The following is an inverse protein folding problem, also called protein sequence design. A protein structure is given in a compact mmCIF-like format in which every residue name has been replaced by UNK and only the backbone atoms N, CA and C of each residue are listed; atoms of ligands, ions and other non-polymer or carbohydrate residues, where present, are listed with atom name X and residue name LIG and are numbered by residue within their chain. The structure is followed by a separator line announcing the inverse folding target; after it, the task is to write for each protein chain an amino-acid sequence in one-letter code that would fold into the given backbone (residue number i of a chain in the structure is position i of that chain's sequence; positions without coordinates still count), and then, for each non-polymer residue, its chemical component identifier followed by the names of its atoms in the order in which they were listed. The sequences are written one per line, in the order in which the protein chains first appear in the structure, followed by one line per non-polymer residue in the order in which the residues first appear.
data_IF_139187877691
#
_entry.id   IF_139187877691
#
_cell.length_a   1.000
_cell.length_b   1.000
_cell.length_c   1.000
_cell.angle_alpha   90.00
_cell.angle_beta   90.00
_cell.angle_gamma   90.00
#
_symmetry.space_group_name_H-M   'P 1'
#
loop_
_entity.id
_entity.type
_entity.pdbx_description
1 polymer ?
#
# COMPACT_ATOMS: atom_id res chain seq x y z
N UNK A 1 10.54 -1.43 25.17
CA UNK A 1 9.70 -1.08 24.91
C UNK A 1 8.09 -1.50 24.06
N UNK A 2 8.49 -2.94 23.46
CA UNK A 2 7.13 -3.49 23.30
C UNK A 2 6.31 -4.11 24.71
N UNK A 3 7.03 -4.38 25.47
CA UNK A 3 6.59 -5.08 27.13
C UNK A 3 5.94 -4.02 27.48
N UNK A 4 5.83 -2.69 27.41
CA UNK A 4 4.95 -1.88 28.15
C UNK A 4 3.80 -1.34 27.46
N UNK A 5 3.28 -2.19 26.17
CA UNK A 5 2.11 -1.77 25.10
C UNK A 5 1.87 -2.89 24.87
N UNK A 6 2.07 -4.46 26.04
CA UNK A 6 1.58 -5.53 25.35
C UNK A 6 1.70 -5.88 23.96
N UNK A 7 2.88 -5.38 23.37
CA UNK A 7 2.45 -5.93 21.90
C UNK A 7 3.74 -7.04 21.56
N UNK A 8 3.62 -7.74 20.87
CA UNK A 8 4.19 -9.20 19.93
C UNK A 8 4.96 -9.10 18.89
N UNK A 9 6.86 -9.10 19.04
CA UNK A 9 7.46 -8.31 17.67
C UNK A 9 7.50 -9.81 16.67
N UNK A 10 6.94 -10.05 15.43
CA UNK A 10 7.13 -11.08 14.99
C UNK A 10 7.91 -10.16 13.65
N UNK A 11 9.26 -11.70 13.63
CA UNK A 11 9.95 -11.12 12.61
C UNK A 11 9.57 -11.97 11.29
N UNK A 12 10.02 -11.30 10.29
CA UNK A 12 9.53 -11.97 8.48
C UNK A 12 10.97 -12.44 8.81
N UNK A 13 10.57 -13.78 7.95
CA UNK A 13 12.29 -14.40 7.89
C UNK A 13 12.81 -14.09 6.94
N UNK A 14 14.32 -13.29 6.98
CA UNK A 14 15.58 -12.51 6.27
C UNK A 14 15.20 -13.19 4.42
N UNK A 15 15.32 -12.44 3.90
CA UNK A 15 14.77 -12.32 2.37
C UNK A 15 13.54 -13.02 1.60
N UNK A 16 12.95 -12.79 3.04
CA UNK A 16 11.51 -13.51 2.17
C UNK A 16 10.61 -12.85 2.26
N UNK A 17 10.43 -12.40 1.00
CA UNK A 17 9.55 -11.51 0.37
C UNK A 17 7.72 -11.69 0.39
N UNK A 18 7.30 -13.30 0.66
CA UNK A 18 6.29 -13.51 0.71
C UNK A 18 5.55 -13.09 2.16
N UNK A 19 6.46 -13.28 2.93
CA UNK A 19 5.64 -13.20 4.59
C UNK A 19 5.49 -11.35 4.52
N UNK A 20 6.08 -10.85 4.26
CA UNK A 20 6.16 -9.02 4.38
C UNK A 20 5.31 -8.80 2.74
N UNK A 21 4.73 -9.11 2.23
CA UNK A 21 4.74 -9.11 0.74
C UNK A 21 3.16 -8.06 0.20
N UNK A 22 2.59 -8.10 1.59
CA UNK A 22 1.65 -7.32 1.55
C UNK A 22 1.24 -6.29 2.09
N UNK A 23 2.33 -6.26 3.26
CA UNK A 23 2.96 -4.38 3.58
C UNK A 23 4.09 -3.78 2.32
N UNK A 24 4.61 -4.53 1.85
CA UNK A 24 5.89 -4.63 0.62
C UNK A 24 4.72 -3.80 -0.73
N UNK A 25 3.42 -4.57 -1.02
CA UNK A 25 2.91 -4.92 -2.00
C UNK A 25 2.06 -2.87 -1.52
N UNK A 26 1.66 -2.96 -0.30
CA UNK A 26 1.29 -1.40 -0.04
C UNK A 26 1.87 -0.07 0.14
N UNK A 27 3.31 -0.55 0.56
CA UNK A 27 4.27 0.22 0.53
C UNK A 27 4.42 1.28 -0.62
N UNK A 28 4.83 -0.10 -1.44
CA UNK A 28 5.07 -0.10 -3.28
C UNK A 28 4.12 0.95 -3.63
N UNK A 29 2.63 0.67 -3.96
CA UNK A 29 1.95 1.29 -4.08
C UNK A 29 1.72 3.03 -3.43
N UNK A 30 2.08 2.95 -2.34
CA UNK A 30 1.77 4.45 -1.93
C UNK A 30 2.95 5.26 -2.25
N UNK A 31 4.24 4.41 -2.01
CA UNK A 31 5.36 5.56 -3.02
C UNK A 31 4.82 5.67 -4.62
N UNK A 32 4.47 4.50 -5.16
CA UNK A 32 4.01 5.46 -6.48
C UNK A 32 3.34 5.89 -6.69
N UNK A 33 1.84 6.48 -5.81
CA UNK A 33 1.25 7.11 -5.71
C UNK A 33 1.79 8.67 -5.30
N UNK A 34 2.95 8.67 -4.31
CA UNK A 34 3.48 9.98 -3.80
C UNK A 34 4.36 10.30 -4.82
N UNK A 35 5.44 9.49 -5.57
CA UNK A 35 5.99 9.75 -6.71
C UNK A 35 5.50 10.55 -7.72
N UNK A 36 4.16 9.95 -8.10
CA UNK A 36 3.25 11.12 -8.91
C UNK A 36 2.83 12.08 -8.69
N UNK A 37 2.31 12.27 -7.14
CA UNK A 37 2.16 13.32 -6.43
C UNK A 37 3.45 14.28 -6.90
N UNK A 38 4.57 14.05 -6.35
CA UNK A 38 5.90 15.09 -6.25
C UNK A 38 6.19 15.73 -7.59
N UNK A 39 6.14 14.23 -8.48
CA UNK A 39 6.50 15.11 -10.40
C UNK A 39 5.61 16.29 -10.33
N UNK A 40 4.00 16.47 -9.76
CA UNK A 40 2.67 17.01 -10.56
C UNK A 40 3.04 18.41 -9.73
N UNK A 41 3.05 18.47 -8.56
CA UNK A 41 3.33 19.62 -7.44
C UNK A 41 4.40 20.04 -6.83
N UNK A 42 5.49 19.50 -7.81
CA UNK A 42 6.83 20.57 -7.21
C UNK A 42 6.95 20.73 -5.90
N UNK A 43 8.10 19.89 -5.35
CA UNK A 43 8.50 20.47 -4.28
C UNK A 43 7.98 20.33 -2.72
N UNK A 44 6.65 20.45 -2.88
CA UNK A 44 5.63 21.37 -1.85
C UNK A 44 5.30 19.57 -1.30
N UNK A 45 5.28 18.38 -1.44
CA UNK A 45 5.25 16.96 -1.43
C UNK A 45 4.53 16.92 -0.13
N UNK A 46 4.95 17.39 0.91
CA UNK A 46 4.45 17.79 2.45
C UNK A 46 2.96 17.72 2.38
N UNK A 47 2.19 18.78 1.79
CA UNK A 47 1.22 19.11 1.93
C UNK A 47 0.16 17.85 1.13
N UNK A 48 0.49 17.35 0.09
CA UNK A 48 -0.15 16.58 -0.03
C UNK A 48 0.01 15.25 -0.06
N UNK A 49 0.41 14.61 1.07
CA UNK A 49 0.79 13.37 1.89
C UNK A 49 -0.46 13.08 2.46
N UNK A 50 -1.02 14.54 3.52
CA UNK A 50 -2.73 14.26 3.96
C UNK A 50 -3.50 14.05 2.88
N UNK A 51 -3.70 14.66 1.71
CA UNK A 51 -4.37 14.13 0.40
C UNK A 51 -4.07 12.81 -0.30
N UNK A 52 -3.18 12.30 0.16
CA UNK A 52 -2.48 11.06 -0.53
C UNK A 52 -3.03 9.91 0.49
N UNK A 53 -3.42 9.98 2.04
CA UNK A 53 -3.31 9.05 2.84
C UNK A 53 -4.87 9.18 2.77
N UNK A 54 -5.29 10.70 3.04
CA UNK A 54 -6.62 10.56 2.32
C UNK A 54 -7.30 9.66 1.47
N UNK A 55 -6.72 9.91 0.37
CA UNK A 55 -7.47 9.15 -1.06
C UNK A 55 -7.35 7.63 -1.00
N UNK A 56 -6.19 7.30 -0.58
CA UNK A 56 -5.88 5.79 -0.36
C UNK A 56 -7.00 5.25 0.78
N UNK A 57 -7.06 5.78 2.13
CA UNK A 57 -8.21 5.47 3.04
C UNK A 57 -9.38 5.30 2.60
N UNK A 58 -9.87 6.39 1.58
CA UNK A 58 -11.42 6.31 1.04
C UNK A 58 -11.28 5.61 -0.37
N UNK A 59 -10.20 5.09 -1.09
CA UNK A 59 -10.77 4.27 -1.90
C UNK A 59 -11.25 3.41 -1.93
N UNK A 60 -12.02 2.25 -2.78
CA UNK A 60 -12.11 0.95 -2.62
C UNK A 60 -11.25 0.15 -3.08
N UNK A 61 -11.13 -0.72 -1.82
CA UNK A 61 -9.50 -1.67 -1.91
C UNK A 61 -10.64 -3.47 -2.02
N UNK A 62 -10.06 -3.95 -3.04
CA UNK A 62 -10.87 -5.15 -3.84
C UNK A 62 -10.58 -6.49 -3.15
N UNK A 63 -9.32 -6.08 -2.42
CA UNK A 63 -8.77 -7.07 -0.92
C UNK A 63 -9.18 -7.34 0.41
N UNK A 64 -10.04 -6.14 0.44
CA UNK A 64 -10.75 -5.77 1.75
C UNK A 64 -12.21 -5.61 1.38
N UNK A 65 -12.74 -5.21 0.15
CA UNK A 65 -14.09 -5.55 -0.34
C UNK A 65 -14.86 -4.33 0.19
N UNK A 66 -14.07 -3.36 0.38
CA UNK A 66 -14.25 -2.33 1.32
C UNK A 66 -13.27 -0.75 1.11
N UNK A 67 -13.58 0.33 1.43
CA UNK A 67 -12.55 1.09 2.03
C UNK A 67 -12.00 0.94 3.42
N UNK A 68 -10.26 0.87 3.42
CA UNK A 68 -9.98 0.57 5.14
C UNK A 68 -10.41 2.13 6.20
N UNK A 69 -11.42 2.89 5.50
CA UNK A 69 -11.48 3.77 6.37
C UNK A 69 -13.08 3.12 6.84
N UNK A 70 -13.38 2.77 6.13
CA UNK A 70 -14.67 1.96 6.49
C UNK A 70 -14.82 0.82 7.17
N UNK A 71 -13.83 0.34 6.58
CA UNK A 71 -13.34 -0.98 7.48
C UNK A 71 -12.64 -1.16 9.07
N UNK A 72 -12.45 0.39 9.36
CA UNK A 72 -11.43 0.44 10.33
C UNK A 72 -12.48 1.52 11.21
N UNK A 73 -13.29 2.29 10.78
CA UNK A 73 -14.02 3.16 11.57
C UNK A 73 -15.58 2.76 11.98
N UNK A 74 -16.35 1.50 10.61
CA UNK A 74 -17.37 0.84 10.87
C UNK A 74 -18.44 2.00 9.73
N UNK A 75 -18.03 3.13 9.28
CA UNK A 75 -18.74 4.42 8.38
C UNK A 75 -17.93 4.53 7.06
N UNK A 76 -18.60 5.27 6.16
CA UNK A 76 -18.18 6.01 5.48
C UNK A 76 -17.60 7.40 5.97
N UNK A 77 -16.33 7.66 5.42
CA UNK A 77 -15.75 8.79 5.60
C UNK A 77 -16.72 10.43 5.32
N UNK A 78 -16.81 11.17 6.32
CA UNK A 78 -17.04 12.51 5.93
C UNK A 78 -16.38 13.43 5.59
N UNK A 79 -16.33 13.46 4.26
CA UNK A 79 -14.96 14.14 3.39
C UNK A 79 -15.44 15.29 2.17
N UNK A 80 -14.91 16.14 2.10
CA UNK A 80 -15.90 17.52 1.06
C UNK A 80 -16.21 16.68 -0.30
N UNK A 81 -15.73 16.02 -0.42
CA UNK A 81 -15.97 15.13 -2.17
C UNK A 81 -17.21 14.08 -1.97
N UNK A 82 -17.57 14.01 -0.72
CA UNK A 82 -18.66 13.00 -0.15
C UNK A 82 -19.69 13.91 0.61
N UNK A 83 -19.38 15.47 0.78
CA UNK A 83 -20.77 15.98 1.24
C UNK A 83 -21.59 16.63 -0.01
N UNK A 84 -23.24 16.39 -0.14
CA UNK A 84 -23.53 16.91 -0.99
C UNK A 84 -24.31 17.86 -0.13
N UNK A 85 -23.92 18.39 1.38
CA UNK A 85 -24.20 19.54 2.40
C UNK A 85 -23.59 20.33 1.91
N UNK A 86 -24.74 21.83 1.98
CA UNK A 86 -24.17 22.98 1.58
C UNK A 86 -23.47 23.49 2.54
N UNK A 87 -23.30 23.22 4.01
CA UNK A 87 -22.73 24.13 5.10
C UNK A 87 -21.47 23.81 5.05
N UNK A 88 -20.29 23.08 4.30
CA UNK A 88 -19.07 22.90 4.78
C UNK A 88 -18.15 23.50 3.05
N UNK A 89 -19.42 23.40 2.01
CA UNK A 89 -18.87 24.08 0.51
C UNK A 89 -18.89 25.74 0.91
N UNK A 90 -20.18 26.56 1.78
CA UNK A 90 -19.40 27.48 2.20
C UNK A 90 -18.55 28.17 2.95
N UNK A 91 -18.00 27.23 4.28
CA UNK A 91 -17.29 28.01 4.72
C UNK A 91 -15.75 27.65 4.07
N UNK A 92 -15.72 26.78 3.06
CA UNK A 92 -14.50 26.75 2.47
C UNK A 92 -13.74 27.91 1.22
N UNK A 93 -14.93 28.01 0.73
CA UNK A 93 -14.69 28.48 -0.70
C UNK A 93 -14.77 27.83 -1.63
N UNK A 94 -15.29 28.15 -2.78
CA UNK A 94 -15.72 27.06 -4.03
C UNK A 94 -14.41 26.81 -4.66
N UNK A 95 -13.35 27.60 -4.49
CA UNK A 95 -11.77 27.80 -5.34
C UNK A 95 -11.23 26.73 -4.73
N UNK A 96 -10.95 26.75 -3.27
CA UNK A 96 -10.49 25.55 -2.91
C UNK A 96 -11.22 24.40 -2.64
N UNK A 97 -12.37 23.81 -2.53
CA UNK A 97 -13.38 22.64 -2.94
C UNK A 97 -12.89 22.85 -4.24
N UNK A 98 -13.16 23.32 -5.69
CA UNK A 98 -12.76 22.47 -6.81
C UNK A 98 -11.29 22.24 -6.34
N UNK A 99 -10.12 23.04 -6.21
CA UNK A 99 -9.12 22.95 -6.40
C UNK A 99 -8.37 21.36 -5.64
N UNK A 100 -9.45 21.03 -4.65
CA UNK A 100 -9.01 19.94 -3.63
C UNK A 100 -9.68 18.88 -4.57
N UNK A 101 -10.93 18.85 -4.67
CA UNK A 101 -11.85 17.93 -5.55
C UNK A 101 -10.99 17.17 -6.54
N UNK A 102 -10.30 18.04 -7.44
CA UNK A 102 -9.61 17.59 -8.73
C UNK A 102 -8.16 17.45 -8.73
N UNK A 103 -7.80 17.56 -7.67
CA UNK A 103 -6.56 16.68 -6.78
C UNK A 103 -6.46 15.62 -6.45
N UNK A 104 -8.12 15.18 -5.74
CA UNK A 104 -8.31 14.22 -5.60
C UNK A 104 -8.65 13.07 -6.51
N UNK A 105 -9.28 13.07 -7.42
CA UNK A 105 -9.83 12.83 -8.39
C UNK A 105 -8.23 12.46 -9.30
N UNK A 106 -7.48 13.05 -9.49
CA UNK A 106 -6.02 12.70 -10.16
C UNK A 106 -5.15 11.82 -9.40
N UNK A 107 -5.02 12.00 -8.02
CA UNK A 107 -4.89 10.59 -7.09
C UNK A 107 -5.47 9.71 -7.42
N UNK A 108 -6.63 9.38 -7.00
CA UNK A 108 -7.82 8.45 -7.57
C UNK A 108 -7.27 7.28 -9.08
N UNK A 109 -6.95 8.38 -9.98
CA UNK A 109 -6.48 7.90 -11.26
C UNK A 109 -5.12 7.41 -10.76
N UNK A 110 -4.60 8.24 -10.78
CA UNK A 110 -2.93 7.49 -10.13
C UNK A 110 -2.91 6.04 -9.05
N UNK A 111 -3.70 5.78 -8.07
CA UNK A 111 -3.82 4.86 -7.52
C UNK A 111 -4.41 3.91 -8.12
N UNK A 112 -5.55 4.20 -8.96
CA UNK A 112 -5.61 2.94 -10.00
C UNK A 112 -4.91 2.36 -10.87
N UNK A 113 -4.05 3.49 -11.86
CA UNK A 113 -2.90 3.30 -12.48
C UNK A 113 -1.19 2.32 -11.84
N UNK A 114 -1.86 2.29 -11.15
CA UNK A 114 -0.11 1.61 -10.04
C UNK A 114 -0.93 0.62 -9.62
N UNK A 115 -2.16 -0.04 -8.91
CA UNK A 115 -2.46 -1.43 -8.89
C UNK A 115 -2.94 -2.13 -10.05
N UNK A 116 -2.68 -1.80 -11.09
CA UNK A 116 -3.31 -2.42 -12.29
C UNK A 116 -1.51 -2.78 -12.63
N UNK A 117 -0.73 -1.60 -12.60
CA UNK A 117 0.73 -2.08 -12.99
C UNK A 117 1.39 -3.26 -12.18
N UNK A 118 1.26 -3.26 -10.58
CA UNK A 118 1.45 -4.00 -10.25
C UNK A 118 0.99 -5.48 -9.89
N UNK A 119 -0.57 -5.29 -10.30
CA UNK A 119 -1.58 -6.82 -10.50
C UNK A 119 -0.82 -7.52 -11.48
N UNK A 120 -0.44 -6.64 -12.84
CA UNK A 120 0.22 -7.13 -14.27
C UNK A 120 1.34 -7.73 -14.03
N UNK A 121 2.18 -7.04 -13.39
CA UNK A 121 3.49 -7.59 -12.58
C UNK A 121 3.36 -8.73 -12.51
N UNK A 122 2.77 -8.66 -11.13
CA UNK A 122 2.37 -10.02 -10.58
C UNK A 122 1.93 -10.98 -11.01
N UNK A 123 0.66 -10.98 -12.41
CA UNK A 123 0.16 -12.13 -12.67
C UNK A 123 1.39 -12.36 -14.23
N UNK A 124 2.37 -11.09 -14.37
CA UNK A 124 3.15 -11.98 -15.34
C UNK A 124 4.47 -13.11 -15.12
N UNK A 125 4.71 -12.69 -13.75
CA UNK A 125 5.59 -13.40 -13.04
C UNK A 125 5.66 -14.53 -12.09
N UNK A 126 4.32 -14.20 -11.35
CA UNK A 126 4.20 -15.38 -10.07
C UNK A 126 3.82 -16.20 -11.09
N UNK A 127 4.67 -17.36 -9.77
CA UNK A 127 4.77 -18.85 -10.49
C UNK A 127 4.05 -19.18 -9.26
N UNK A 128 3.01 -20.32 -8.80
CA UNK A 128 2.26 -21.13 -7.91
C UNK A 128 3.50 -22.39 -8.03
N UNK A 129 4.23 -21.49 -6.92
CA UNK A 129 5.39 -23.15 -6.58
C UNK A 129 5.12 -23.90 -5.01
N UNK A 130 4.85 -25.28 -5.30
CA UNK A 130 4.08 -26.13 -3.80
C UNK A 130 5.89 -26.77 -3.47
N UNK A 131 6.27 -26.74 -2.14
CA UNK A 131 7.01 -28.23 -1.81
C UNK A 131 6.83 -28.24 -0.98
N UNK A 132 7.27 -29.65 -1.07
CA UNK A 132 7.07 -30.97 0.05
C UNK A 132 8.38 -31.19 0.94
N UNK A 133 8.07 -31.47 2.07
CA UNK A 133 9.04 -31.66 3.46
C UNK A 133 10.09 -32.47 2.91
N UNK A 134 11.51 -32.31 2.78
CA UNK A 134 12.58 -32.82 2.54
C UNK A 134 13.09 -32.53 1.10
N UNK A 135 12.25 -31.47 0.51
CA UNK A 135 12.20 -30.73 -1.25
C UNK A 135 13.92 -29.80 -0.58
N UNK A 136 14.72 -30.12 -1.56
CA UNK A 136 16.15 -29.03 -1.56
C UNK A 136 15.85 -27.89 -2.05
N UNK A 137 15.94 -26.83 -1.98
CA UNK A 137 15.59 -25.17 -1.72
C UNK A 137 16.84 -24.06 -2.31
N UNK A 138 16.58 -23.30 -3.34
CA UNK A 138 17.72 -22.47 -2.86
C UNK A 138 17.33 -21.48 -2.59
N UNK A 139 18.24 -21.15 -1.24
CA UNK A 139 17.85 -20.04 -1.07
C UNK A 139 19.18 -18.40 -0.72
N UNK A 140 18.51 -17.67 -1.11
CA UNK A 140 19.51 -16.37 -1.75
C UNK A 140 20.04 -15.59 0.18
N UNK A 141 21.11 -15.73 0.67
CA UNK A 141 21.71 -15.06 1.44
C UNK A 141 22.17 -13.74 1.24
N UNK A 142 22.37 -13.17 0.00
CA UNK A 142 23.20 -11.94 0.14
C UNK A 142 22.19 -11.06 -0.77
N UNK A 143 21.99 -9.41 -0.13
CA UNK A 143 20.99 -8.60 -1.05
C UNK A 143 21.57 -8.07 -1.85
N UNK A 144 23.57 -8.81 -2.40
CA UNK A 144 23.84 -7.50 -3.49
C UNK A 144 24.11 -8.60 -4.28
N UNK A 145 24.78 -7.87 -5.58
CA UNK A 145 24.85 -8.72 -6.97
C UNK A 145 25.73 -9.96 -6.90
N UNK A 146 26.30 -10.15 -5.61
CA UNK A 146 27.38 -11.53 -5.63
C UNK A 146 26.20 -12.24 -5.07
N UNK A 147 25.51 -13.24 -6.02
CA UNK A 147 24.49 -14.46 -5.47
C UNK A 147 25.36 -15.41 -4.75
N UNK A 148 25.00 -15.62 -3.56
CA UNK A 148 25.51 -16.93 -3.09
C UNK A 148 24.43 -17.69 -2.62
N UNK A 149 24.19 -18.92 -3.20
CA UNK A 149 23.32 -19.95 -2.88
C UNK A 149 23.47 -21.08 -2.31
N UNK A 150 23.13 -21.20 -0.82
CA UNK A 150 23.31 -22.72 -0.15
C UNK A 150 21.89 -23.38 -0.35
N UNK A 151 22.04 -24.79 -0.02
CA UNK A 151 21.13 -25.52 -0.44
C UNK A 151 20.46 -25.44 0.79
N UNK A 152 19.18 -25.85 1.33
CA UNK A 152 18.51 -25.90 2.64
C UNK A 152 17.48 -27.07 2.00
N UNK A 153 17.54 -27.94 3.00
CA UNK A 153 16.65 -28.65 3.08
C UNK A 153 15.17 -27.98 3.87
N UNK A 154 13.87 -28.03 3.43
CA UNK A 154 12.92 -27.68 4.14
C UNK A 154 12.47 -28.80 5.10
N UNK A 155 12.72 -27.97 6.36
CA UNK A 155 12.24 -29.27 7.77
C UNK A 155 10.94 -28.33 8.16
N UNK A 156 10.30 -29.28 9.00
CA UNK A 156 8.74 -28.82 9.48
C UNK A 156 9.31 -27.75 10.30
N UNK A 157 8.67 -26.38 10.64
CA UNK A 157 8.28 -25.52 11.57
C UNK A 157 7.64 -26.26 12.65
N UNK A 158 8.20 -26.92 14.00
CA UNK A 158 7.79 -26.94 15.25
C UNK A 158 7.46 -26.16 15.86
#
# INVERSE_FOLDING_TARGET
MQERFDTQLRFSIAFHSHTDGKSEWLIQILEDMLRSCVLEYGGFWEKYISLCKFSYNNNYQSSIGMMPFEALYGRPCRAPSCWSEPEVLTELGPQIVRDHTEAVEQIHQKLKAAQNRQKSYYDLYHRVVEYNVGDWVYLKVSPRKTIVHIWVERKTLS
#
